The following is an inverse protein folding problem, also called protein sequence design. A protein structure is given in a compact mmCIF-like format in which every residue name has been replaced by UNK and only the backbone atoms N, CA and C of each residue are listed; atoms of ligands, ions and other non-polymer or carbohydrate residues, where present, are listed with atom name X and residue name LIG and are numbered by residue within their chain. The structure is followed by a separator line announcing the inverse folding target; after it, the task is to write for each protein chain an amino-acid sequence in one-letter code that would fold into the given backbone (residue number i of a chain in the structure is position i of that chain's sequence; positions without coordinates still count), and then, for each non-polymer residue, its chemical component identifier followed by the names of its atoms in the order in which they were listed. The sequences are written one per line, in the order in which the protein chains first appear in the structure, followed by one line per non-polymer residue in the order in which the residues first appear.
data_IF_257895430789
#
_entry.id   IF_257895430789
#
_cell.length_a   1.000
_cell.length_b   1.000
_cell.length_c   1.000
_cell.angle_alpha   90.00
_cell.angle_beta   90.00
_cell.angle_gamma   90.00
#
_symmetry.space_group_name_H-M   'P 1'
#
loop_
_entity.id
_entity.type
_entity.pdbx_description
1 polymer ?
#
# COMPACT_ATOMS: atom_id res chain seq x y z
N UNK A 1 -3.65 -20.04 30.77
CA UNK A 1 -2.42 -20.25 30.49
C UNK A 1 -2.64 -20.73 28.79
N UNK A 2 -2.98 -22.20 28.77
CA UNK A 2 -3.38 -22.24 27.35
C UNK A 2 -4.07 -21.46 26.58
N UNK A 3 -5.49 -21.11 27.21
CA UNK A 3 -6.78 -20.40 26.27
C UNK A 3 -6.28 -19.11 25.62
N UNK A 4 -5.32 -18.58 26.69
CA UNK A 4 -4.43 -17.31 25.85
C UNK A 4 -3.60 -17.39 24.99
N UNK A 5 -2.88 -18.71 24.93
CA UNK A 5 -1.83 -19.13 23.62
C UNK A 5 -2.35 -19.66 22.36
N UNK A 6 -4.19 -20.39 22.96
CA UNK A 6 -4.46 -21.02 21.51
C UNK A 6 -5.35 -19.09 20.74
N UNK A 7 -5.77 -18.43 21.39
CA UNK A 7 -6.41 -17.35 21.06
C UNK A 7 -5.26 -16.65 20.44
N UNK A 8 -3.99 -16.30 20.49
CA UNK A 8 -3.06 -15.54 20.03
C UNK A 8 -2.42 -16.61 18.91
N UNK A 9 -2.45 -18.15 18.83
CA UNK A 9 -2.26 -18.68 17.48
C UNK A 9 -3.86 -18.41 16.30
N UNK A 10 -4.58 -18.15 16.56
CA UNK A 10 -6.33 -18.35 15.88
C UNK A 10 -6.00 -16.66 15.74
N UNK A 11 -5.54 -15.56 16.30
CA UNK A 11 -5.16 -14.17 15.78
C UNK A 11 -4.73 -14.35 15.05
N UNK A 12 -3.23 -14.82 14.85
CA UNK A 12 -2.07 -15.24 13.91
C UNK A 12 -2.73 -15.83 12.85
N UNK A 13 -3.29 -16.70 12.69
CA UNK A 13 -3.77 -17.34 11.35
C UNK A 13 -5.14 -16.09 10.67
N UNK A 14 -5.46 -15.78 11.05
CA UNK A 14 -6.19 -14.43 10.52
C UNK A 14 -5.67 -13.33 10.20
N UNK A 15 -4.66 -12.93 10.92
CA UNK A 15 -3.66 -12.10 9.93
C UNK A 15 -2.53 -12.35 8.92
N UNK A 16 -2.84 -14.05 8.88
CA UNK A 16 -2.22 -14.72 7.79
C UNK A 16 -3.01 -14.22 6.18
N UNK A 17 -4.75 -14.72 6.71
CA UNK A 17 -5.41 -14.33 5.61
C UNK A 17 -5.04 -13.26 5.03
N UNK A 18 -5.73 -11.85 5.83
CA UNK A 18 -5.38 -10.55 5.45
C UNK A 18 -4.29 -10.46 4.76
N UNK A 19 -2.80 -11.14 4.95
CA UNK A 19 -1.72 -10.24 4.59
C UNK A 19 -1.13 -11.24 3.16
N UNK A 20 -1.82 -12.15 2.96
CA UNK A 20 -2.10 -12.75 1.41
C UNK A 20 -3.39 -12.35 1.03
N UNK A 21 -4.09 -11.49 1.16
CA UNK A 21 -4.90 -10.48 0.53
C UNK A 21 -4.22 -9.16 -0.30
N UNK A 22 -3.58 -8.57 0.75
CA UNK A 22 -3.19 -7.42 0.50
C UNK A 22 -1.77 -7.66 -0.56
N UNK A 23 -0.82 -8.85 -0.43
CA UNK A 23 0.23 -8.97 -0.95
C UNK A 23 -0.54 -9.55 -2.51
N UNK A 24 -1.61 -9.91 -2.93
CA UNK A 24 -2.59 -9.85 -4.01
C UNK A 24 -2.86 -8.58 -4.47
N UNK A 25 -3.11 -7.56 -4.11
CA UNK A 25 -3.41 -6.19 -4.68
C UNK A 25 -2.33 -5.80 -4.85
N UNK A 26 -1.27 -5.70 -4.14
CA UNK A 26 0.82 -4.67 -4.42
C UNK A 26 0.77 -5.71 -5.57
N UNK A 27 1.01 -6.95 -6.39
CA UNK A 27 1.18 -7.32 -6.88
C UNK A 27 0.15 -7.54 -8.46
N UNK A 28 -1.22 -7.27 -7.85
CA UNK A 28 -1.93 -7.12 -9.32
C UNK A 28 -1.51 -5.75 -10.19
N UNK A 29 -1.29 -4.38 -8.44
CA UNK A 29 -0.85 -3.08 -8.78
C UNK A 29 0.00 -3.07 -9.58
N UNK A 30 1.63 -4.06 -9.40
CA UNK A 30 2.60 -4.09 -9.67
C UNK A 30 3.74 -3.31 -8.68
N UNK A 31 3.18 -3.32 -7.45
CA UNK A 31 3.85 -2.56 -6.44
C UNK A 31 5.26 -4.01 -5.97
N UNK A 32 4.99 -4.54 -6.33
CA UNK A 32 5.91 -6.26 -6.43
C UNK A 32 5.54 -7.21 -7.17
N UNK A 33 6.37 -7.76 -7.15
CA UNK A 33 6.40 -9.14 -8.74
C UNK A 33 6.12 -10.13 -8.01
N UNK A 34 5.72 -11.35 -8.69
CA UNK A 34 5.11 -12.78 -8.07
C UNK A 34 5.73 -13.60 -7.34
N UNK A 35 7.06 -13.03 -7.23
CA UNK A 35 8.23 -13.64 -5.53
C UNK A 35 8.47 -12.56 -4.68
N UNK A 36 6.88 -11.81 -4.45
CA UNK A 36 7.32 -10.81 -3.46
C UNK A 36 9.02 -9.68 -3.36
N UNK A 37 9.10 -9.58 -4.20
CA UNK A 37 10.42 -8.97 -4.34
C UNK A 37 9.87 -7.21 -5.09
N UNK A 38 9.75 -6.38 -4.21
CA UNK A 38 9.37 -5.08 -4.53
C UNK A 38 9.85 -4.51 -6.10
N UNK A 39 9.15 -3.66 -6.37
CA UNK A 39 9.73 -3.17 -7.57
C UNK A 39 9.84 -1.63 -7.84
N UNK A 40 9.98 -1.20 -8.51
CA UNK A 40 10.26 0.69 -8.55
C UNK A 40 8.86 1.76 -8.19
N UNK A 41 7.88 1.14 -8.30
CA UNK A 41 6.49 1.39 -7.86
C UNK A 41 6.00 1.38 -6.36
N UNK A 42 6.56 0.16 -5.95
CA UNK A 42 6.79 -0.18 -4.89
C UNK A 42 7.89 0.52 -4.06
N UNK A 43 8.85 0.72 -4.07
CA UNK A 43 9.81 1.73 -3.72
C UNK A 43 9.37 3.09 -3.67
N UNK A 44 8.27 3.19 -4.37
CA UNK A 44 8.09 4.66 -4.46
C UNK A 44 6.79 4.98 -3.65
N UNK A 45 5.75 4.24 -3.34
CA UNK A 45 5.14 3.81 -2.09
C UNK A 45 5.39 4.24 -0.29
N UNK A 46 6.44 3.37 -0.40
CA UNK A 46 7.46 3.12 0.72
C UNK A 46 7.92 4.66 0.75
N UNK A 47 8.25 5.63 0.35
CA UNK A 47 8.33 6.90 0.87
C UNK A 47 7.47 7.33 1.10
N UNK A 48 5.83 7.55 0.88
CA UNK A 48 5.02 8.07 1.66
C UNK A 48 4.55 7.47 2.61
N UNK A 49 4.56 8.23 3.66
CA UNK A 49 4.36 7.96 5.35
C UNK A 49 3.11 8.89 5.77
N UNK A 50 2.47 9.35 4.66
CA UNK A 50 1.24 9.88 5.52
C UNK A 50 0.29 10.00 4.24
N UNK A 51 -1.09 9.94 4.29
CA UNK A 51 -2.32 9.36 4.03
C UNK A 51 -2.20 8.21 2.98
N UNK A 52 -3.10 8.28 1.73
CA UNK A 52 -3.01 7.08 1.16
C UNK A 52 -1.91 6.68 0.70
N UNK A 53 -0.99 5.82 0.94
CA UNK A 53 0.29 5.59 0.14
C UNK A 53 0.18 5.10 -1.33
N UNK A 54 -1.08 4.19 -1.77
CA UNK A 54 -1.12 3.45 -2.73
C UNK A 54 -1.85 4.35 -3.71
N UNK A 55 -2.92 4.81 -3.19
CA UNK A 55 -3.35 6.06 -3.99
C UNK A 55 -2.78 7.22 -4.77
N UNK A 56 -1.67 7.79 -3.67
CA UNK A 56 -0.94 8.58 -4.09
C UNK A 56 0.45 8.27 -5.05
N UNK A 57 0.74 6.99 -5.50
CA UNK A 57 1.97 6.40 -5.94
C UNK A 57 0.89 6.22 -7.05
N UNK A 58 -0.24 6.18 -7.16
CA UNK A 58 -0.93 5.61 -8.64
C UNK A 58 -1.39 6.78 -9.55
N UNK A 59 -1.64 8.01 -8.58
CA UNK A 59 -1.53 9.38 -9.23
C UNK A 59 -0.66 9.56 -9.53
N UNK A 60 0.94 9.79 -8.86
CA UNK A 60 1.88 9.90 -9.85
C UNK A 60 2.47 8.92 -10.74
N UNK A 61 2.34 7.82 -10.69
CA UNK A 61 2.56 6.66 -12.10
C UNK A 61 1.63 7.12 -13.25
N UNK A 62 0.58 7.32 -12.71
CA UNK A 62 -0.78 7.83 -14.15
C UNK A 62 -0.15 9.41 -14.45
N UNK A 63 1.01 9.92 -14.19
CA UNK A 63 0.98 11.36 -14.39
C UNK A 63 0.01 12.53 -13.90
N UNK A 64 -0.89 12.41 -13.18
CA UNK A 64 -1.85 12.99 -13.14
C UNK A 64 -1.59 14.33 -12.47
N UNK A 65 -0.39 14.33 -11.92
CA UNK A 65 0.14 15.73 -11.67
C UNK A 65 1.24 16.32 -12.72
N UNK A 66 1.20 16.12 -13.67
CA UNK A 66 2.20 16.61 -14.83
C UNK A 66 1.60 17.80 -15.28
N UNK A 67 0.06 18.08 -15.42
CA UNK A 67 -1.03 19.07 -15.70
C UNK A 67 -1.22 19.74 -14.67
N UNK A 68 -0.99 19.53 -13.68
CA UNK A 68 -1.32 20.56 -12.39
C UNK A 68 -0.37 21.76 -11.64
N UNK A 69 -1.23 22.88 -11.59
CA UNK A 69 0.01 23.84 -11.02
C UNK A 69 0.03 23.40 -9.67
N UNK A 70 0.63 23.81 -9.07
CA UNK A 70 1.66 23.64 -7.90
C UNK A 70 0.09 23.73 -6.92
N UNK A 71 -0.69 24.90 -6.92
CA UNK A 71 -2.23 24.88 -5.87
C UNK A 71 -2.91 23.72 -5.83
N UNK A 72 -2.88 23.60 -7.78
CA UNK A 72 -3.74 22.33 -7.76
C UNK A 72 -3.41 21.40 -7.24
N UNK A 73 -1.92 20.86 -7.31
CA UNK A 73 -1.15 19.61 -6.61
C UNK A 73 -1.70 19.50 -5.47
N UNK A 74 -1.28 20.78 -4.70
CA UNK A 74 -1.72 21.00 -2.77
C UNK A 74 -2.17 20.85 -2.26
N UNK A 75 -4.12 21.07 -3.42
CA UNK A 75 -5.61 20.95 -2.90
C UNK A 75 -5.72 19.52 -3.21
N UNK A 76 -5.03 18.93 -4.14
CA UNK A 76 -5.48 17.64 -4.36
C UNK A 76 -4.57 16.81 -3.24
N UNK A 77 -3.92 17.14 -2.71
CA UNK A 77 -3.21 16.32 -1.94
C UNK A 77 -3.63 16.44 -0.37
N UNK A 78 -4.00 17.62 0.03
CA UNK A 78 -4.83 17.90 1.00
C UNK A 78 -5.98 17.27 1.63
N UNK A 79 -6.01 15.99 0.51
CA UNK A 79 -7.41 15.39 0.46
C UNK A 79 -7.01 13.75 0.90
N UNK A 80 -5.91 14.00 1.57
CA UNK A 80 -5.38 12.74 2.18
C UNK A 80 -4.78 12.54 3.45
#
# INVERSE_FOLDING_TARGET
IDAKNELKKAQSLLQIGDLKRHKRVLRRLGYCNSADVIDLKGRVACEIDTGDELVTTELLFNGVFNDLTVSQACALLSCF
#
